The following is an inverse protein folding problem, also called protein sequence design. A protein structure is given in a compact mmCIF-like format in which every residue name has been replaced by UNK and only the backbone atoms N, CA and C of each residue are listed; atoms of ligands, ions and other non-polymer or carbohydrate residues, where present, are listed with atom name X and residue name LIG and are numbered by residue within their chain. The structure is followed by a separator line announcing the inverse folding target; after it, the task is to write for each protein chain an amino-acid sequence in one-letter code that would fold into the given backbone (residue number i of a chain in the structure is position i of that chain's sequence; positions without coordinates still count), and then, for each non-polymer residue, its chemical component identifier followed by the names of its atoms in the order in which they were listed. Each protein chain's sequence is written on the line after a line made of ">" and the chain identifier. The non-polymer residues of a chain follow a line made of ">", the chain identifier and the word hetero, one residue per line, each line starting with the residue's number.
data_IF_940841657306
#
_entry.id   IF_940841657306
#
_cell.length_a   1.000
_cell.length_b   1.000
_cell.length_c   1.000
_cell.angle_alpha   90.00
_cell.angle_beta   90.00
_cell.angle_gamma   90.00
#
_symmetry.space_group_name_H-M   'P 1'
#
loop_
_entity.id
_entity.type
_entity.pdbx_description
1 polymer ?
#
# COMPACT_ATOMS: atom_id res chain seq x y z
N UNK A 1 -6.07 24.56 32.01
CA UNK A 1 -6.77 23.95 31.36
C UNK A 1 -7.14 22.58 31.51
N UNK A 2 -8.15 22.51 31.04
CA UNK A 2 -8.95 21.07 31.73
C UNK A 2 -7.73 19.44 30.73
N UNK A 3 -7.31 18.65 32.17
CA UNK A 3 -7.10 17.76 31.06
C UNK A 3 -8.14 17.09 30.55
N UNK A 4 -7.59 16.67 28.91
CA UNK A 4 -8.74 16.08 28.10
C UNK A 4 -8.76 13.77 28.35
N UNK A 5 -9.85 13.46 28.45
CA UNK A 5 -9.34 12.29 28.66
C UNK A 5 -10.16 11.12 27.61
N UNK A 6 -8.85 11.30 26.62
CA UNK A 6 -9.30 9.99 25.63
C UNK A 6 -9.75 9.02 25.94
N UNK A 7 -10.55 8.36 25.30
CA UNK A 7 -11.22 7.24 25.62
C UNK A 7 -10.96 6.10 24.34
N UNK A 8 -10.95 5.29 24.94
CA UNK A 8 -11.03 3.73 22.83
C UNK A 8 -12.63 3.63 22.63
N UNK A 9 -12.57 4.16 21.35
CA UNK A 9 -13.37 4.33 20.42
C UNK A 9 -14.59 5.34 20.82
N UNK A 10 -14.47 6.18 21.84
CA UNK A 10 -15.61 7.02 22.14
C UNK A 10 -14.50 8.71 22.44
N UNK A 11 -14.23 9.00 21.64
CA UNK A 11 -13.13 10.61 21.82
C UNK A 11 -13.96 11.60 20.93
N UNK A 12 -14.95 12.20 20.98
CA UNK A 12 -15.88 13.11 20.41
C UNK A 12 -15.08 14.70 20.26
N UNK A 13 -14.38 14.53 21.30
CA UNK A 13 -12.98 15.87 21.52
C UNK A 13 -11.97 15.68 20.19
N UNK A 14 -11.42 14.59 19.36
CA UNK A 14 -11.11 14.67 18.55
C UNK A 14 -11.34 14.82 17.18
N UNK A 15 -12.63 14.91 17.16
CA UNK A 15 -13.52 15.79 16.03
C UNK A 15 -14.21 17.06 16.21
N UNK A 16 -14.51 17.15 17.67
CA UNK A 16 -15.01 18.81 17.62
C UNK A 16 -13.36 19.46 17.34
N UNK A 17 -12.16 18.97 17.96
CA UNK A 17 -10.81 19.79 17.51
C UNK A 17 -10.88 19.92 16.23
N UNK A 18 -11.15 18.44 15.59
CA UNK A 18 -11.03 18.74 14.23
C UNK A 18 -12.13 19.83 13.05
N UNK A 19 -13.09 19.59 13.41
CA UNK A 19 -14.11 20.86 13.69
C UNK A 19 -13.91 22.26 13.87
N UNK A 20 -13.18 22.26 14.59
CA UNK A 20 -12.58 23.75 15.23
C UNK A 20 -11.84 24.10 14.41
N UNK A 21 -10.41 23.41 13.89
CA UNK A 21 -9.56 23.55 13.44
C UNK A 21 -9.83 24.37 12.11
N UNK A 22 -10.75 23.24 11.14
CA UNK A 22 -11.52 23.83 9.87
C UNK A 22 -12.88 24.58 9.89
N UNK A 23 -12.64 25.58 10.88
CA UNK A 23 -13.69 26.10 11.38
C UNK A 23 -15.17 26.29 10.62
N UNK A 24 -15.69 25.08 11.01
CA UNK A 24 -16.98 24.69 10.49
C UNK A 24 -16.75 24.28 8.65
N UNK A 25 -15.66 24.43 8.25
CA UNK A 25 -15.72 23.97 6.62
C UNK A 25 -15.82 22.83 6.36
N UNK A 26 -16.12 22.37 4.97
CA UNK A 26 -16.06 20.84 4.59
C UNK A 26 -14.88 20.38 4.33
N UNK A 27 -14.36 19.71 4.99
CA UNK A 27 -13.08 18.35 4.23
C UNK A 27 -13.17 17.63 3.84
N UNK A 28 -13.21 17.21 2.38
CA UNK A 28 -12.64 16.01 1.71
C UNK A 28 -11.64 15.32 1.76
N UNK A 29 -11.87 14.31 2.71
CA UNK A 29 -10.64 13.30 2.36
C UNK A 29 -10.88 11.57 2.30
N UNK A 30 -10.58 10.79 2.98
CA UNK A 30 -10.35 9.43 3.05
C UNK A 30 -9.24 9.01 4.42
N UNK A 31 -10.27 7.73 4.85
CA UNK A 31 -10.05 7.26 6.29
C UNK A 31 -8.55 6.48 5.73
N UNK A 32 -7.40 6.37 6.96
CA UNK A 32 -6.29 5.44 7.32
C UNK A 32 -6.42 4.53 8.02
N UNK A 33 -6.67 3.12 8.20
CA UNK A 33 -6.65 2.33 9.36
C UNK A 33 -5.57 1.39 8.88
N UNK A 34 -4.77 0.94 10.23
CA UNK A 34 -3.88 0.60 10.70
C UNK A 34 -3.90 -0.09 11.86
N UNK A 35 -2.99 -1.65 11.95
CA UNK A 35 -2.79 -1.63 13.52
C UNK A 35 -1.36 -1.84 13.66
N UNK A 36 -1.64 -1.11 15.18
CA UNK A 36 -0.13 -1.36 15.78
C UNK A 36 0.19 -2.18 17.29
N UNK A 37 1.09 -2.90 16.80
CA UNK A 37 1.61 -4.00 17.62
C UNK A 37 2.09 -3.01 19.51
N UNK A 38 1.21 -3.37 20.76
CA UNK A 38 1.85 -2.74 21.50
C UNK A 38 2.61 -3.23 22.26
N UNK A 39 3.71 -2.29 22.84
CA UNK A 39 4.81 -3.24 23.35
C UNK A 39 4.02 -3.49 24.63
N UNK A 40 4.55 -4.77 25.20
CA UNK A 40 3.92 -5.71 26.02
C UNK A 40 4.57 -5.24 27.66
N UNK A 41 4.10 -4.38 28.20
CA UNK A 41 4.29 -4.24 29.62
C UNK A 41 2.74 -3.80 30.34
N UNK A 42 2.82 -4.02 31.44
CA UNK A 42 1.80 -3.48 33.23
C UNK A 42 1.33 -2.00 32.34
N UNK A 43 0.15 -1.58 31.71
CA UNK A 43 -0.34 -0.51 31.73
C UNK A 43 -1.32 -0.07 32.67
N UNK A 44 -0.82 0.56 33.80
CA UNK A 44 -1.68 1.52 34.71
C UNK A 44 -1.47 2.90 34.29
N UNK A 45 -3.08 3.75 34.13
CA UNK A 45 -3.24 4.69 34.24
C UNK A 45 -2.74 5.19 35.94
N UNK A 46 -2.14 5.53 35.80
CA UNK A 46 -1.56 6.71 36.97
C UNK A 46 -2.62 8.03 37.76
N UNK A 47 -3.21 8.41 36.85
CA UNK A 47 -4.44 9.67 37.15
C UNK A 47 -5.84 8.75 37.30
N UNK A 48 -5.87 7.60 36.59
CA UNK A 48 -7.54 6.97 36.60
C UNK A 48 -7.49 5.49 37.82
N UNK A 49 -6.04 5.39 38.32
CA UNK A 49 -5.91 4.41 39.14
C UNK A 49 -6.59 2.55 38.44
N UNK A 50 -6.87 2.71 36.77
CA UNK A 50 -6.97 1.81 36.29
C UNK A 50 -5.92 0.99 35.68
N UNK A 51 -6.31 -0.56 35.75
CA UNK A 51 -5.26 -1.27 34.83
C UNK A 51 -5.55 -1.41 33.41
N UNK A 52 -5.19 -0.33 32.81
CA UNK A 52 -5.55 -0.73 31.12
C UNK A 52 -5.17 -1.74 30.35
N UNK A 53 -4.36 -2.68 30.71
CA UNK A 53 -4.02 -4.01 30.33
C UNK A 53 -2.79 -4.44 30.54
N UNK A 54 -2.69 -6.11 30.23
CA UNK A 54 -1.50 -6.61 30.75
C UNK A 54 -0.04 -7.38 29.18
N UNK A 55 0.40 -7.42 29.66
CA UNK A 55 1.83 -7.62 28.14
C UNK A 55 1.99 -9.26 28.83
N UNK A 56 1.89 -9.85 27.47
CA UNK A 56 2.44 -11.31 27.04
C UNK A 56 3.48 -11.50 27.76
N UNK A 57 4.54 -10.91 28.31
CA UNK A 57 5.60 -11.50 29.52
C UNK A 57 5.49 -10.85 30.71
N UNK A 58 4.43 -11.49 31.62
CA UNK A 58 4.49 -11.29 32.97
C UNK A 58 4.89 -12.72 33.66
N UNK A 59 6.45 -12.63 33.21
CA UNK A 59 6.77 -13.94 34.23
C UNK A 59 7.28 -14.08 35.81
N UNK A 60 6.56 -13.06 36.24
CA UNK A 60 6.28 -13.14 37.89
C UNK A 60 4.70 -13.42 38.17
N UNK A 61 4.91 -14.66 38.48
CA UNK A 61 3.09 -15.25 39.24
C UNK A 61 2.71 -14.63 40.70
N UNK A 62 3.24 -13.91 41.48
CA UNK A 62 2.92 -13.66 42.47
C UNK A 62 1.80 -12.48 42.43
N UNK A 63 1.73 -11.45 41.45
CA UNK A 63 0.22 -10.78 41.23
C UNK A 63 -0.91 -11.65 40.24
N UNK A 64 -0.64 -12.50 39.63
CA UNK A 64 -1.90 -13.41 39.65
C UNK A 64 -2.47 -14.08 40.74
N UNK A 65 -2.09 -14.55 41.88
CA UNK A 65 -2.27 -15.49 43.06
C UNK A 65 -3.07 -14.48 43.64
N UNK A 66 -2.81 -12.91 43.29
CA UNK A 66 -3.95 -11.93 44.52
C UNK A 66 -5.00 -11.71 43.28
N UNK A 67 -5.18 -12.20 42.24
CA UNK A 67 -6.43 -11.93 41.16
C UNK A 67 -7.25 -12.87 41.68
N UNK A 68 -6.87 -13.99 41.96
CA UNK A 68 -7.54 -15.26 42.05
C UNK A 68 -8.01 -15.26 43.30
N UNK A 69 -8.03 -14.44 44.20
CA UNK A 69 -9.00 -14.41 45.59
C UNK A 69 -10.24 -13.55 45.94
N UNK A 70 -10.18 -12.33 45.34
CA UNK A 70 -11.16 -12.01 45.03
C UNK A 70 -12.19 -11.17 44.39
N UNK A 71 -13.20 -11.54 43.83
CA UNK A 71 -14.10 -10.76 42.94
C UNK A 71 -14.22 -11.30 41.72
N UNK A 72 -15.70 -11.92 41.17
CA UNK A 72 -15.96 -12.16 39.81
C UNK A 72 -15.29 -11.87 38.73
N UNK A 73 -14.70 -12.87 37.82
CA UNK A 73 -14.23 -13.37 37.23
C UNK A 73 -14.96 -12.74 35.94
N UNK A 74 -14.50 -11.65 35.37
CA UNK A 74 -14.69 -10.80 33.76
C UNK A 74 -13.13 -11.60 33.47
N UNK A 75 -13.26 -12.67 32.56
CA UNK A 75 -11.38 -12.89 31.86
C UNK A 75 -11.33 -11.82 30.73
N UNK A 76 -10.97 -10.69 30.74
CA UNK A 76 -10.28 -9.95 29.87
C UNK A 76 -9.07 -10.47 29.36
N UNK A 77 -9.11 -10.71 28.23
CA UNK A 77 -7.72 -10.60 27.40
C UNK A 77 -6.46 -10.27 27.28
N UNK A 78 -5.39 -10.02 27.51
CA UNK A 78 -4.24 -8.83 27.37
C UNK A 78 -4.63 -7.73 26.03
N UNK A 79 -4.70 -6.57 26.56
CA UNK A 79 -4.40 -5.98 25.11
C UNK A 79 -3.09 -5.89 24.17
N UNK A 80 -3.08 -6.77 23.38
CA UNK A 80 -1.73 -6.90 22.33
C UNK A 80 -1.41 -5.95 20.96
N UNK A 81 -2.75 -5.29 20.53
CA UNK A 81 -2.90 -4.87 19.53
C UNK A 81 -4.40 -3.12 19.79
N UNK A 82 -3.48 -2.21 18.83
CA UNK A 82 -4.55 -1.08 18.51
C UNK A 82 -4.78 -0.88 17.25
N UNK A 83 -6.00 -0.93 16.97
CA UNK A 83 -6.50 -0.61 15.70
C UNK A 83 -6.60 1.09 15.70
N UNK A 84 -6.06 1.94 15.00
CA UNK A 84 -5.65 3.22 14.54
C UNK A 84 -6.19 3.89 13.56
N UNK A 85 -7.12 4.69 13.57
CA UNK A 85 -8.06 5.62 12.65
C UNK A 85 -7.41 6.72 12.28
N UNK A 86 -6.93 7.19 11.16
CA UNK A 86 -6.48 8.81 10.59
C UNK A 86 -7.71 9.17 9.57
N UNK A 87 -7.61 10.54 9.46
CA UNK A 87 -7.98 11.08 8.20
C UNK A 87 -7.25 11.77 7.42
N UNK A 88 -7.53 11.80 6.49
CA UNK A 88 -6.03 12.52 5.50
C UNK A 88 -6.55 13.20 4.68
N UNK A 89 -6.95 14.35 4.96
CA UNK A 89 -7.80 15.51 3.89
C UNK A 89 -6.98 15.55 2.22
N UNK A 90 -7.89 15.63 1.65
CA UNK A 90 -7.59 15.93 -0.06
C UNK A 90 -7.49 17.14 -0.44
N UNK A 91 -8.84 17.73 -0.06
CA UNK A 91 -9.26 18.96 -0.11
C UNK A 91 -10.24 19.95 0.98
N UNK A 92 -10.43 21.05 1.29
CA UNK A 92 -9.19 22.06 0.80
C UNK A 92 -7.83 22.25 1.02
N UNK A 93 -7.46 21.03 2.11
CA UNK A 93 -5.99 21.09 3.09
C UNK A 93 -5.71 20.11 2.92
N UNK A 94 -4.81 19.80 1.15
CA UNK A 94 -4.23 17.97 1.56
C UNK A 94 -3.28 17.86 1.90
N UNK A 95 -2.99 16.67 2.49
CA UNK A 95 -2.04 16.14 2.75
C UNK A 95 -2.14 16.37 4.51
N UNK A 96 -2.95 17.30 5.24
CA UNK A 96 -3.58 17.30 6.30
C UNK A 96 -3.87 15.74 7.46
N UNK A 97 -3.38 15.53 8.03
CA UNK A 97 -3.62 14.70 9.19
C UNK A 97 -4.71 14.75 10.39
N UNK A 98 -5.29 14.20 10.33
CA UNK A 98 -6.24 14.44 11.36
C UNK A 98 -6.31 12.68 12.21
N UNK A 99 -5.84 12.53 13.50
CA UNK A 99 -5.97 11.42 14.61
C UNK A 99 -7.31 11.68 14.60
N UNK A 100 -7.80 9.99 14.62
CA UNK A 100 -9.33 9.81 14.85
C UNK A 100 -9.30 8.66 15.94
N UNK A 101 -10.51 7.60 16.27
CA UNK A 101 -10.19 6.89 16.76
C UNK A 101 -9.86 5.89 17.22
N UNK A 102 -8.99 5.14 17.84
CA UNK A 102 -8.25 4.08 18.34
C UNK A 102 -9.16 2.93 19.12
N UNK A 103 -9.00 1.38 19.01
CA UNK A 103 -9.49 0.76 19.33
C UNK A 103 -8.56 -0.20 19.60
N UNK A 104 -8.67 -0.80 20.97
CA UNK A 104 -7.80 -2.05 21.31
C UNK A 104 -8.06 -3.60 21.08
N UNK A 105 -7.37 -4.11 20.90
CA UNK A 105 -7.80 -5.84 20.69
C UNK A 105 -6.76 -6.69 21.17
N UNK A 106 -6.93 -8.15 21.90
CA UNK A 106 -5.99 -8.89 22.14
C UNK A 106 -5.41 -9.91 20.78
N UNK A 107 -5.64 -9.21 19.89
CA UNK A 107 -4.55 -10.08 18.95
C UNK A 107 -5.83 -10.99 17.35
N UNK A 108 -7.03 -10.56 18.25
CA UNK A 108 -8.09 -11.17 17.40
C UNK A 108 -9.58 -10.72 16.34
N UNK A 109 -9.01 -9.68 16.23
CA UNK A 109 -10.06 -8.55 15.51
C UNK A 109 -10.71 -9.17 14.46
N UNK A 110 -11.84 -9.54 14.58
CA UNK A 110 -12.90 -9.90 13.40
C UNK A 110 -13.24 -9.35 12.36
N UNK A 111 -13.70 -9.54 10.92
CA UNK A 111 -14.25 -8.04 10.25
C UNK A 111 -15.00 -7.79 10.43
N UNK A 112 -15.82 -8.40 11.20
CA UNK A 112 -17.37 -7.94 11.55
C UNK A 112 -16.95 -6.87 13.16
N UNK A 113 -16.35 -6.92 13.35
CA UNK A 113 -15.94 -5.30 14.77
C UNK A 113 -15.39 -4.96 13.72
N UNK A 114 -14.24 -4.88 13.10
CA UNK A 114 -13.64 -4.18 11.79
C UNK A 114 -14.34 -3.44 11.29
N UNK A 115 -15.45 -3.87 10.44
CA UNK A 115 -16.70 -3.05 10.04
C UNK A 115 -17.54 -1.98 11.03
N UNK A 116 -17.92 -2.44 12.15
CA UNK A 116 -18.27 -1.90 13.46
C UNK A 116 -17.39 -0.84 13.43
N UNK A 117 -16.05 -0.65 13.63
CA UNK A 117 -15.47 0.18 13.88
C UNK A 117 -14.71 1.24 12.62
N UNK A 118 -15.47 0.74 11.11
CA UNK A 118 -14.89 1.82 10.07
C UNK A 118 -16.34 2.38 10.19
N UNK A 119 -17.83 1.72 10.25
CA UNK A 119 -18.76 2.81 10.27
C UNK A 119 -18.95 3.41 11.59
N UNK A 120 -18.38 3.28 12.97
CA UNK A 120 -18.30 4.70 13.29
C UNK A 120 -17.77 5.65 13.16
N UNK A 121 -16.20 5.37 12.73
CA UNK A 121 -15.26 6.40 12.23
C UNK A 121 -16.07 7.20 11.06
N UNK A 122 -16.40 6.29 10.35
CA UNK A 122 -17.41 7.23 9.14
C UNK A 122 -18.36 8.30 10.02
N UNK A 123 -19.30 7.82 10.44
CA UNK A 123 -20.39 8.50 10.87
C UNK A 123 -19.80 9.69 11.70
N UNK A 124 -18.72 9.44 12.55
CA UNK A 124 -18.04 10.38 13.30
C UNK A 124 -16.87 11.66 12.50
N UNK A 125 -16.91 11.25 11.73
CA UNK A 125 -15.83 12.18 10.35
C UNK A 125 -16.82 13.12 9.82
N UNK A 126 -17.84 12.41 9.32
CA UNK A 126 -19.36 12.88 8.68
C UNK A 126 -20.07 14.16 9.69
N UNK A 127 -20.49 13.49 10.65
CA UNK A 127 -20.95 14.37 11.72
C UNK A 127 -20.03 15.98 12.06
N UNK A 128 -18.42 15.75 12.15
CA UNK A 128 -17.64 16.40 11.81
C UNK A 128 -17.13 17.58 10.68
N UNK A 129 -18.51 17.41 9.49
CA UNK A 129 -17.62 17.87 8.70
C UNK A 129 -16.70 17.57 7.45
N UNK A 130 -16.39 16.01 8.25
CA UNK A 130 -15.01 15.48 7.16
C UNK A 130 -15.69 14.87 6.36
N UNK A 131 -16.23 15.15 5.03
CA UNK A 131 -16.69 14.18 4.44
C UNK A 131 -15.35 13.17 3.73
N UNK A 132 -16.31 11.95 3.77
CA UNK A 132 -15.20 10.72 3.62
C UNK A 132 -15.48 9.80 2.34
N UNK A 133 -14.30 10.31 1.45
CA UNK A 133 -14.31 9.95 0.03
C UNK A 133 -13.61 8.41 -0.32
N UNK A 134 -13.05 8.03 0.83
CA UNK A 134 -12.11 6.77 0.72
C UNK A 134 -11.93 6.19 1.82
N UNK A 135 -11.49 4.61 1.77
CA UNK A 135 -11.53 4.10 3.14
C UNK A 135 -9.65 3.35 2.42
N UNK A 136 -8.58 3.36 3.01
CA UNK A 136 -7.25 2.85 2.69
C UNK A 136 -7.15 2.19 4.47
N UNK A 137 -6.98 0.78 4.14
CA UNK A 137 -6.48 -0.66 4.97
C UNK A 137 -5.33 -1.45 4.19
N UNK A 138 -4.31 -1.91 5.11
CA UNK A 138 -3.13 -3.06 4.66
C UNK A 138 -4.30 -4.07 4.42
N UNK A 139 -3.23 -5.63 3.77
CA UNK A 139 -4.20 -6.64 3.50
C UNK A 139 -4.23 -7.70 4.03
N UNK A 140 -4.32 -7.21 5.42
CA UNK A 140 -4.14 -8.63 6.59
C UNK A 140 -5.15 -9.54 6.29
N UNK A 141 -5.37 -10.56 7.08
CA UNK A 141 -6.69 -11.62 6.59
C UNK A 141 -7.74 -10.84 7.06
N UNK A 142 -7.88 -10.22 7.72
CA UNK A 142 -9.15 -9.50 8.59
C UNK A 142 -9.31 -8.19 7.84
N UNK A 143 -8.60 -7.40 7.67
CA UNK A 143 -9.04 -6.27 6.93
C UNK A 143 -9.36 -6.51 5.10
N UNK A 144 -9.02 -7.84 4.69
CA UNK A 144 -9.33 -8.35 3.60
C UNK A 144 -10.67 -8.91 3.80
N UNK A 145 -11.35 -9.54 4.76
CA UNK A 145 -12.82 -9.60 4.82
C UNK A 145 -13.38 -8.06 5.41
N UNK A 146 -12.89 -7.60 6.13
CA UNK A 146 -13.39 -6.16 5.93
C UNK A 146 -13.60 -5.70 5.00
N UNK A 147 -12.95 -5.24 3.65
CA UNK A 147 -13.58 -5.13 1.98
C UNK A 147 -14.18 -6.04 1.66
N UNK A 148 -14.17 -7.23 1.96
CA UNK A 148 -15.46 -7.92 0.99
C UNK A 148 -16.72 -7.95 1.75
N UNK A 149 -16.86 -7.29 3.17
CA UNK A 149 -18.02 -7.04 3.98
C UNK A 149 -18.12 -5.66 3.26
N UNK A 150 -17.80 -5.17 3.30
CA UNK A 150 -17.83 -3.64 2.24
C UNK A 150 -18.39 -3.80 1.00
N UNK A 151 -18.11 -4.77 0.64
CA UNK A 151 -18.50 -4.71 -1.01
C UNK A 151 -19.59 -5.76 -1.21
N UNK A 152 -20.25 -6.36 0.18
CA UNK A 152 -21.54 -6.97 -0.11
C UNK A 152 -21.25 -8.53 -0.53
N UNK A 153 -20.06 -9.03 -0.18
CA UNK A 153 -19.26 -9.91 -0.35
C UNK A 153 -19.21 -9.89 -2.39
N UNK A 154 -18.99 -8.85 -3.04
CA UNK A 154 -19.29 -9.60 -4.48
C UNK A 154 -17.62 -9.43 -4.43
N UNK A 155 -17.54 -10.76 -5.72
CA UNK A 155 -16.44 -11.27 -6.04
C UNK A 155 -15.73 -10.26 -6.93
N UNK A 156 -14.41 -9.66 -7.35
CA UNK A 156 -13.67 -8.80 -7.85
C UNK A 156 -13.68 -9.80 -9.27
N UNK A 157 -13.79 -10.87 -8.86
CA UNK A 157 -13.54 -11.55 -10.85
C UNK A 157 -11.52 -11.37 -11.26
N UNK A 158 -11.89 -12.69 -12.15
CA UNK A 158 -10.46 -12.35 -13.05
C UNK A 158 -10.23 -11.24 -14.29
N UNK A 159 -11.46 -10.15 -14.05
CA UNK A 159 -11.17 -9.63 -15.41
C UNK A 159 -10.21 -8.64 -15.04
N UNK A 160 -9.06 -7.53 -15.52
CA UNK A 160 -8.31 -6.85 -15.48
C UNK A 160 -9.12 -5.82 -15.07
N UNK A 161 -9.84 -4.98 -15.04
CA UNK A 161 -11.51 -4.12 -14.58
C UNK A 161 -11.85 -4.91 -13.22
N UNK A 162 -11.53 -4.20 -11.84
CA UNK A 162 -12.64 -4.57 -10.57
C UNK A 162 -14.03 -3.60 -11.21
N UNK A 163 -15.19 -4.81 -11.10
CA UNK A 163 -16.30 -4.09 -11.22
C UNK A 163 -16.80 -3.02 -10.21
N UNK A 164 -17.04 -1.75 -10.56
CA UNK A 164 -17.89 -0.86 -9.60
C UNK A 164 -18.23 -0.85 -8.08
N UNK A 165 -18.94 -2.28 -7.85
CA UNK A 165 -19.80 -2.65 -6.73
C UNK A 165 -18.51 -3.16 -6.09
N UNK A 166 -17.16 -3.51 -6.63
CA UNK A 166 -16.19 -4.26 -6.16
C UNK A 166 -14.79 -2.94 -5.59
N UNK A 167 -15.33 -1.72 -5.77
CA UNK A 167 -14.30 -0.90 -5.44
C UNK A 167 -15.03 0.02 -4.60
N UNK A 168 -16.20 0.16 -4.01
CA UNK A 168 -16.44 1.40 -3.35
C UNK A 168 -17.43 0.56 -3.04
N UNK A 169 -17.60 1.45 -1.47
CA UNK A 169 -18.96 0.77 -0.41
C UNK A 169 -20.44 2.44 -0.69
N UNK A 170 -21.67 1.97 -0.10
CA UNK A 170 -22.29 3.25 -0.01
C UNK A 170 -22.14 3.84 1.17
N UNK A 171 -21.66 5.15 1.41
CA UNK A 171 -22.20 5.99 2.71
C UNK A 171 -22.85 5.64 3.60
N UNK A 172 -22.37 5.37 4.92
CA UNK A 172 -23.65 4.68 5.93
C UNK A 172 -24.47 6.29 6.56
N UNK A 173 -23.61 7.40 5.71
CA UNK A 173 -24.32 9.02 6.69
C UNK A 173 -25.46 9.16 5.08
N UNK A 174 -24.47 9.12 4.50
CA UNK A 174 -25.78 9.73 2.85
C UNK A 174 -25.43 8.45 1.69
N UNK A 175 -26.64 8.15 1.52
CA UNK A 175 -26.37 6.84 0.91
C UNK A 175 -26.70 7.14 -1.00
N UNK A 176 -26.23 8.36 -0.86
CA UNK A 176 -26.20 9.39 -1.99
C UNK A 176 -24.86 9.43 -2.68
N UNK A 177 -23.86 9.29 -1.87
CA UNK A 177 -22.15 9.41 -1.98
C UNK A 177 -21.84 8.01 -1.98
N UNK A 178 -20.58 7.34 -2.13
CA UNK A 178 -19.86 6.17 -2.09
C UNK A 178 -18.74 6.44 -1.35
N UNK A 179 -17.57 5.46 -0.96
CA UNK A 179 -16.51 5.34 -0.32
C UNK A 179 -15.51 4.39 -1.15
N UNK A 180 -14.65 5.05 -1.92
CA UNK A 180 -13.71 4.06 -2.47
C UNK A 180 -12.91 3.32 -1.65
N UNK A 181 -12.49 2.05 -1.91
CA UNK A 181 -11.90 1.29 -1.31
C UNK A 181 -10.54 0.67 -1.55
N UNK A 182 -9.38 1.26 -0.90
CA UNK A 182 -8.25 0.44 -1.01
C UNK A 182 -7.52 0.28 -0.24
N UNK A 183 -6.93 -0.97 -0.93
CA UNK A 183 -5.56 -1.76 -0.01
C UNK A 183 -4.44 -0.84 0.15
N UNK A 184 -3.42 -0.51 0.95
CA UNK A 184 -2.04 0.05 0.63
C UNK A 184 -1.32 -0.40 -0.01
N UNK A 185 -0.96 0.60 -1.03
CA UNK A 185 -0.26 -0.12 -2.15
C UNK A 185 1.68 -0.62 -2.05
N UNK A 186 1.49 0.43 -0.82
CA UNK A 186 2.97 -0.21 -0.26
C UNK A 186 3.24 -1.25 0.22
N UNK A 187 1.97 -1.67 0.84
CA UNK A 187 2.05 -3.81 1.16
C UNK A 187 1.62 -4.24 0.23
N UNK A 188 1.10 -4.16 -0.73
CA UNK A 188 1.17 -4.52 -2.10
C UNK A 188 2.29 -5.01 -2.96
N UNK A 189 2.69 -3.88 -2.93
CA UNK A 189 4.47 -3.85 -3.63
C UNK A 189 5.32 -4.62 -2.57
N UNK A 190 5.30 -4.78 -1.34
CA UNK A 190 6.35 -5.68 -0.84
C UNK A 190 5.49 -7.03 -0.42
N UNK A 191 4.57 -7.06 -0.66
CA UNK A 191 3.56 -8.87 -0.85
C UNK A 191 3.84 -9.16 -2.61
N UNK A 192 4.19 -8.81 -3.88
CA UNK A 192 4.12 -8.86 -5.03
C UNK A 192 5.57 -8.84 -5.22
N UNK A 193 6.90 -8.86 -4.35
CA UNK A 193 8.19 -8.39 -4.44
C UNK A 193 8.44 -9.56 -3.58
N UNK A 194 7.99 -10.10 -2.70
CA UNK A 194 7.64 -11.05 -1.46
C UNK A 194 7.84 -12.45 -2.23
N UNK A 195 6.21 -12.46 -3.47
CA UNK A 195 6.07 -13.44 -3.97
C UNK A 195 6.87 -13.88 -4.80
N UNK A 196 7.56 -12.50 -5.98
CA UNK A 196 8.74 -13.26 -6.64
C UNK A 196 9.74 -13.63 -6.10
N UNK A 197 10.65 -13.52 -5.28
CA UNK A 197 11.65 -14.12 -4.16
C UNK A 197 11.37 -15.33 -3.73
N UNK A 198 10.03 -15.80 -3.18
CA UNK A 198 9.64 -16.76 -3.19
C UNK A 198 9.30 -17.59 -4.63
N UNK A 199 8.77 -16.82 -5.63
CA UNK A 199 8.74 -18.05 -6.98
C UNK A 199 10.50 -18.43 -7.64
N UNK A 200 10.83 -19.71 -7.06
CA UNK A 200 12.53 -20.30 -7.28
C UNK A 200 11.88 -21.05 -8.64
N UNK A 201 13.00 -20.67 -9.03
CA UNK A 201 13.34 -21.93 -10.83
C UNK A 201 13.62 -22.75 -10.66
N UNK A 202 13.73 -23.44 -9.26
CA UNK A 202 14.37 -25.13 -8.90
C UNK A 202 12.99 -26.14 -8.41
N UNK A 203 12.31 -25.35 -7.94
CA UNK A 203 10.71 -26.20 -7.94
C UNK A 203 10.62 -26.18 -6.74
N UNK A 204 12.09 -25.48 -5.46
CA UNK A 204 11.67 -25.57 -4.28
C UNK A 204 11.04 -24.23 -4.24
N UNK A 205 10.29 -23.32 -4.49
CA UNK A 205 9.36 -22.43 -4.54
C UNK A 205 8.01 -22.91 -3.73
N UNK A 206 7.67 -21.65 -2.87
CA UNK A 206 6.39 -22.22 -1.72
C UNK A 206 4.95 -21.78 -2.31
N UNK A 207 5.50 -20.75 -3.57
CA UNK A 207 4.43 -19.72 -4.33
C UNK A 207 4.95 -19.63 -5.67
N UNK A 208 4.14 -19.55 -6.52
CA UNK A 208 4.58 -19.20 -8.26
C UNK A 208 3.76 -18.30 -8.63
N UNK A 209 4.91 -17.25 -9.32
CA UNK A 209 4.22 -16.13 -9.85
C UNK A 209 4.26 -17.10 -11.60
N UNK A 210 2.83 -16.66 -12.12
CA UNK A 210 2.90 -17.51 -13.70
C UNK A 210 2.30 -16.10 -14.19
N UNK A 211 2.89 -16.55 -15.59
CA UNK A 211 2.34 -15.88 -16.25
C UNK A 211 0.96 -15.90 -17.17
N UNK A 212 0.19 -15.32 -17.76
CA UNK A 212 -1.20 -15.49 -18.54
C UNK A 212 -1.07 -16.99 -19.27
N UNK A 213 0.01 -17.33 -19.78
CA UNK A 213 0.50 -18.73 -20.29
C UNK A 213 1.18 -19.87 -19.48
N UNK A 214 0.16 -19.84 -18.21
CA UNK A 214 1.47 -20.69 -16.94
C UNK A 214 2.81 -20.44 -17.19
N UNK A 215 3.59 -20.00 -17.77
CA UNK A 215 4.89 -19.84 -17.40
C UNK A 215 5.31 -19.20 -16.59
N UNK A 216 6.64 -19.65 -15.35
CA UNK A 216 7.24 -19.59 -14.42
C UNK A 216 8.20 -18.01 -14.13
N UNK A 217 7.49 -17.21 -13.96
CA UNK A 217 8.07 -16.16 -13.22
C UNK A 217 8.48 -16.22 -12.09
N UNK A 218 9.93 -16.11 -12.08
CA UNK A 218 11.18 -16.77 -10.96
C UNK A 218 11.96 -15.54 -10.93
N UNK A 219 12.65 -15.32 -9.11
CA UNK A 219 13.76 -14.78 -9.13
C UNK A 219 14.96 -14.65 -9.84
N UNK A 220 15.60 -15.49 -10.34
CA UNK A 220 16.65 -15.98 -11.13
C UNK A 220 17.09 -14.73 -11.75
N UNK A 221 16.17 -14.42 -12.93
CA UNK A 221 16.77 -13.34 -13.61
C UNK A 221 17.02 -12.04 -13.37
N UNK A 222 16.82 -11.75 -12.01
CA UNK A 222 16.88 -10.15 -11.61
C UNK A 222 18.47 -10.65 -10.77
N UNK A 223 18.54 -11.67 -9.97
CA UNK A 223 20.04 -12.29 -9.29
C UNK A 223 21.27 -12.26 -10.60
N UNK A 224 20.88 -12.93 -11.78
CA UNK A 224 21.79 -13.07 -12.81
C UNK A 224 22.57 -11.55 -13.65
N UNK A 225 21.25 -11.15 -13.68
CA UNK A 225 21.46 -9.66 -13.84
C UNK A 225 22.15 -8.36 -12.83
N UNK A 226 22.27 -8.36 -11.97
CA UNK A 226 23.23 -8.64 -10.65
C UNK A 226 24.49 -8.72 -10.46
N UNK A 227 24.32 -9.90 -10.56
CA UNK A 227 25.75 -10.62 -10.77
C UNK A 227 27.08 -9.86 -12.18
N UNK A 228 26.24 -10.28 -13.17
CA UNK A 228 26.86 -9.68 -14.60
C UNK A 228 27.00 -8.13 -14.19
N UNK A 229 26.52 -7.59 -13.82
CA UNK A 229 26.46 -5.78 -14.27
C UNK A 229 27.78 -5.43 -12.63
N UNK A 230 27.54 -6.62 -11.58
CA UNK A 230 28.56 -6.08 -10.55
C UNK A 230 29.75 -6.73 -11.02
N UNK A 231 30.25 -7.96 -12.08
CA UNK A 231 30.94 -8.54 -12.24
C UNK A 231 31.29 -7.38 -13.26
N UNK A 232 31.16 -6.19 -13.68
CA UNK A 232 31.33 -5.83 -15.42
C UNK A 232 31.70 -4.50 -14.39
N UNK A 233 33.12 -3.92 -14.62
CA UNK A 233 33.44 -2.47 -14.74
C UNK A 233 33.19 -1.48 -15.69
N UNK A 234 31.67 -1.67 -15.88
CA UNK A 234 31.05 -0.84 -16.62
C UNK A 234 30.36 0.92 -15.75
N UNK A 235 30.78 1.64 -16.79
CA UNK A 235 30.34 3.08 -15.85
C UNK A 235 28.95 3.18 -14.85
N UNK A 236 27.74 2.24 -15.81
CA UNK A 236 26.42 1.91 -15.33
C UNK A 236 26.30 0.78 -14.56
N UNK A 237 26.47 0.69 -13.73
CA UNK A 237 26.19 -0.53 -12.02
C UNK A 237 24.77 -0.62 -12.27
N UNK A 238 24.28 -1.30 -12.34
CA UNK A 238 22.55 -1.38 -11.84
C UNK A 238 22.66 -0.87 -10.11
N UNK A 239 21.66 0.05 -9.89
CA UNK A 239 21.82 0.78 -8.72
C UNK A 239 21.24 0.30 -7.61
N UNK A 240 20.66 -1.12 -8.10
CA UNK A 240 20.20 -1.93 -7.13
C UNK A 240 20.88 -2.11 -6.11
N UNK A 241 20.92 -2.02 -4.56
CA UNK A 241 21.45 -2.20 -3.41
C UNK A 241 21.18 -3.79 -3.10
N UNK A 242 22.30 -4.26 -2.83
CA UNK A 242 22.21 -6.00 -2.29
C UNK A 242 21.26 -6.64 -1.33
N UNK A 243 21.10 -5.69 -0.42
CA UNK A 243 19.48 -6.45 0.59
C UNK A 243 18.14 -5.90 -0.29
N UNK A 244 18.41 -5.55 -1.51
CA UNK A 244 17.16 -5.71 -2.21
C UNK A 244 17.29 -7.38 -3.24
N UNK A 245 18.52 -7.56 -3.59
CA UNK A 245 18.24 -8.52 -4.73
C UNK A 245 18.49 -10.06 -3.72
N UNK A 246 19.15 -9.86 -2.18
CA UNK A 246 18.95 -10.81 -1.28
C UNK A 246 18.76 -10.45 -0.37
N UNK A 247 16.97 -10.88 -0.16
CA UNK A 247 16.16 -10.29 1.08
C UNK A 247 16.32 -11.37 2.14
N UNK A 248 16.43 -10.35 3.67
CA UNK A 248 16.34 -10.93 4.86
C UNK A 248 15.20 -10.60 5.53
N UNK A 249 14.79 -11.05 6.60
CA UNK A 249 14.26 -10.37 7.74
C UNK A 249 13.88 -8.82 7.47
N UNK A 250 14.12 -7.96 7.61
CA UNK A 250 14.58 -7.19 7.72
C UNK A 250 14.15 -5.77 6.17
N UNK A 251 14.85 -7.04 5.16
CA UNK A 251 14.72 -6.43 3.60
C UNK A 251 13.41 -6.35 3.34
N UNK A 252 12.57 -7.72 3.70
CA UNK A 252 11.43 -7.98 2.79
C UNK A 252 10.43 -6.92 3.61
N UNK A 253 10.90 -5.97 4.74
CA UNK A 253 9.87 -5.28 4.92
C UNK A 253 9.94 -3.87 4.62
N UNK A 254 11.49 -3.34 3.89
CA UNK A 254 11.80 -2.60 3.43
C UNK A 254 11.04 -2.09 2.31
N UNK A 255 10.42 -1.20 2.41
CA UNK A 255 9.50 -0.33 1.03
C UNK A 255 10.34 0.11 -0.07
N UNK A 256 11.85 0.39 0.76
CA UNK A 256 12.39 1.04 -0.91
C UNK A 256 13.15 -0.25 -1.48
N UNK A 257 13.37 -1.30 -0.75
CA UNK A 257 14.16 -2.22 -1.45
C UNK A 257 12.94 -2.81 -2.82
N UNK A 258 11.76 -2.74 -1.76
CA UNK A 258 10.32 -3.27 -2.81
C UNK A 258 10.54 -2.41 -4.32
N UNK A 259 10.45 -1.06 -3.94
CA UNK A 259 10.33 -0.04 -5.35
C UNK A 259 11.67 -0.04 -5.69
N UNK A 260 13.20 -0.67 -5.76
CA UNK A 260 13.85 -0.51 -6.40
C UNK A 260 13.60 -1.87 -7.42
N UNK A 261 12.98 -2.79 -7.29
CA UNK A 261 12.53 -3.98 -7.85
C UNK A 261 11.38 -3.78 -8.97
N UNK A 262 10.78 -2.62 -8.91
CA UNK A 262 9.41 -2.15 -9.70
C UNK A 262 10.24 -0.67 -10.03
N UNK A 263 10.86 -0.25 -10.28
CA UNK A 263 11.47 0.59 -11.29
C UNK A 263 11.99 0.18 -12.05
N UNK A 264 11.97 1.19 -13.64
CA UNK A 264 11.71 0.64 -14.77
C UNK A 264 13.34 0.42 -15.41
N UNK A 265 14.12 0.84 -15.09
CA UNK A 265 15.80 0.29 -14.44
C UNK A 265 15.87 -1.21 -14.64
N UNK A 266 15.36 -2.00 -13.98
CA UNK A 266 15.26 -3.44 -14.22
C UNK A 266 14.56 -3.98 -15.35
N UNK A 267 13.34 -3.72 -16.46
CA UNK A 267 12.69 -4.22 -16.73
C UNK A 267 13.47 -4.18 -18.28
N UNK A 268 14.68 -3.72 -18.03
CA UNK A 268 15.68 -3.63 -19.43
C UNK A 268 16.83 -4.66 -19.38
N UNK A 269 16.86 -4.05 -18.06
CA UNK A 269 18.60 -5.27 -17.89
C UNK A 269 18.39 -6.54 -17.83
N UNK A 270 17.06 -7.41 -18.36
CA UNK A 270 16.81 -8.68 -18.09
C UNK A 270 16.76 -9.31 -19.59
N UNK A 271 17.23 -8.07 -21.03
CA UNK A 271 16.97 -8.34 -21.88
C UNK A 271 18.56 -8.59 -22.32
N UNK A 272 19.24 -9.66 -23.05
CA UNK A 272 20.82 -9.84 -23.37
C UNK A 272 21.13 -8.58 -24.24
N UNK A 273 22.00 -7.15 -23.32
CA UNK A 273 22.75 -6.23 -24.06
C UNK A 273 23.45 -6.26 -25.67
N UNK A 274 23.55 -7.62 -25.88
CA UNK A 274 24.63 -7.57 -26.67
C UNK A 274 23.36 -7.46 -28.02
N UNK A 275 22.36 -7.36 -27.95
CA UNK A 275 21.46 -6.33 -28.87
C UNK A 275 21.14 -5.14 -29.37
N UNK A 276 21.56 -4.73 -28.38
CA UNK A 276 20.80 -2.96 -27.91
C UNK A 276 22.06 -1.67 -27.97
N UNK A 277 22.83 -1.81 -28.02
CA UNK A 277 23.49 -0.21 -27.95
C UNK A 277 24.50 0.05 -28.78
N UNK A 278 24.16 1.12 -29.78
CA UNK A 278 25.49 2.18 -29.86
C UNK A 278 24.70 3.40 -30.04
N UNK A 279 24.89 3.80 -28.75
CA UNK A 279 25.09 5.35 -29.09
C UNK A 279 25.07 6.21 -27.39
N UNK A 280 25.44 7.71 -27.48
CA UNK A 280 25.95 8.12 -26.38
C UNK A 280 25.38 8.53 -25.47
N UNK A 281 25.45 8.98 -24.46
CA UNK A 281 24.39 9.22 -23.29
C UNK A 281 24.19 10.81 -22.97
N UNK A 282 24.05 11.47 -24.12
CA UNK A 282 24.43 12.85 -24.03
C UNK A 282 22.36 13.75 -24.66
N UNK A 283 21.54 12.64 -25.05
CA UNK A 283 20.52 12.85 -25.50
C UNK A 283 19.17 12.46 -24.51
N UNK A 284 19.36 12.17 -23.00
CA UNK A 284 18.17 11.48 -22.40
C UNK A 284 18.16 12.84 -21.05
N UNK A 285 17.49 13.25 -21.65
CA UNK A 285 16.70 13.91 -20.12
C UNK A 285 15.63 12.95 -19.54
N UNK A 286 15.76 13.19 -18.24
CA UNK A 286 14.95 12.23 -17.53
C UNK A 286 13.60 12.16 -17.15
N UNK A 287 12.78 12.20 -18.71
CA UNK A 287 11.27 11.73 -18.48
C UNK A 287 10.81 10.88 -19.75
N UNK A 288 10.74 9.81 -18.94
CA UNK A 288 9.78 8.68 -20.06
C UNK A 288 10.29 8.03 -21.06
N UNK A 289 11.65 7.76 -20.87
CA UNK A 289 13.08 7.36 -21.39
C UNK A 289 12.42 5.77 -22.09
N UNK A 290 11.58 5.00 -21.10
CA UNK A 290 11.28 3.88 -20.97
C UNK A 290 10.07 3.18 -22.33
N UNK A 291 9.09 4.47 -21.85
CA UNK A 291 8.12 4.32 -23.07
C UNK A 291 9.01 4.66 -24.33
N UNK A 292 9.69 5.60 -24.31
CA UNK A 292 10.20 5.73 -26.27
C UNK A 292 11.03 4.93 -26.39
N UNK A 293 11.84 3.88 -25.53
CA UNK A 293 12.81 2.57 -25.58
C UNK A 293 11.40 1.69 -26.33
N UNK A 294 10.47 1.28 -25.60
CA UNK A 294 9.89 0.34 -25.95
C UNK A 294 8.91 0.45 -27.01
N UNK A 295 8.37 2.33 -27.77
CA UNK A 295 8.20 2.24 -28.82
C UNK A 295 8.87 2.04 -30.24
N UNK A 296 10.20 2.22 -29.75
CA UNK A 296 11.37 1.78 -30.98
C UNK A 296 11.45 0.66 -30.80
N UNK A 297 11.63 -0.17 -29.98
CA UNK A 297 11.72 -1.75 -29.73
C UNK A 297 10.53 -2.32 -30.44
N UNK A 298 9.23 -1.43 -30.63
CA UNK A 298 7.84 -1.68 -31.13
C UNK A 298 7.89 -1.72 -32.90
N UNK A 299 8.42 -0.95 -33.21
CA UNK A 299 9.09 -0.35 -34.77
C UNK A 299 9.67 -1.05 -35.35
N UNK A 300 10.76 -1.35 -34.55
CA UNK A 300 11.71 -2.39 -35.01
C UNK A 300 11.23 -3.92 -34.97
N UNK A 301 10.57 -4.23 -34.32
CA UNK A 301 9.88 -5.59 -34.47
C UNK A 301 8.78 -5.48 -35.46
N UNK A 302 7.96 -4.62 -35.50
CA UNK A 302 6.97 -4.46 -36.88
C UNK A 302 7.60 -4.53 -38.05
N UNK A 303 9.18 -3.54 -38.50
CA UNK A 303 10.10 -3.51 -39.59
C UNK A 303 10.25 -5.02 -39.83
N UNK A 304 10.76 -5.85 -38.69
CA UNK A 304 11.79 -7.24 -39.25
C UNK A 304 10.30 -8.58 -39.08
N UNK A 305 8.92 -7.81 -39.00
CA UNK A 305 8.04 -9.07 -39.30
C UNK A 305 7.98 -10.37 -38.49
N UNK A 306 7.99 -9.55 -36.94
CA UNK A 306 8.40 -10.86 -35.87
C UNK A 306 6.92 -11.37 -35.85
N UNK A 307 7.65 -12.48 -35.08
CA UNK A 307 6.45 -13.94 -34.61
C UNK A 307 5.18 -13.07 -33.30
N UNK A 308 4.02 -13.40 -33.96
CA UNK A 308 3.04 -12.65 -33.11
C UNK A 308 3.69 -13.03 -31.24
N UNK A 309 3.76 -14.06 -31.27
CA UNK A 309 4.10 -14.26 -29.13
C UNK A 309 4.51 -13.10 -29.18
N UNK A 310 6.01 -12.58 -29.94
CA UNK A 310 7.11 -11.57 -29.61
C UNK A 310 5.82 -9.78 -29.81
N UNK A 311 5.21 -9.94 -30.92
CA UNK A 311 4.43 -8.68 -30.65
C UNK A 311 3.40 -8.37 -29.92
N UNK A 312 2.83 -9.38 -29.01
CA UNK A 312 2.24 -9.70 -27.95
C UNK A 312 2.79 -9.34 -26.43
N UNK A 313 3.99 -9.86 -26.19
CA UNK A 313 4.97 -9.48 -25.67
C UNK A 313 5.32 -8.55 -25.28
N UNK A 314 5.52 -7.64 -26.52
CA UNK A 314 6.06 -6.16 -27.07
C UNK A 314 4.96 -5.41 -26.32
N UNK A 315 3.89 -5.70 -26.38
CA UNK A 315 2.56 -5.02 -25.90
C UNK A 315 2.04 -5.33 -24.59
N UNK A 316 2.25 -6.12 -23.89
CA UNK A 316 2.31 -5.95 -22.49
C UNK A 316 3.44 -5.70 -21.61
N UNK A 317 5.06 -5.65 -22.44
CA UNK A 317 5.73 -4.37 -22.07
C UNK A 317 4.98 -2.80 -21.77
N UNK A 318 4.88 -3.00 -22.89
CA UNK A 318 4.56 -1.42 -23.06
C UNK A 318 3.33 -1.31 -22.18
N UNK A 319 2.15 -1.92 -22.25
CA UNK A 319 1.22 -1.69 -20.72
C UNK A 319 1.98 -1.61 -19.95
N UNK A 320 2.78 -2.78 -19.28
CA UNK A 320 3.06 -2.38 -18.25
C UNK A 320 4.03 -1.39 -17.83
N UNK A 321 4.66 -0.85 -18.62
CA UNK A 321 5.35 0.06 -18.52
C UNK A 321 5.27 1.39 -18.22
N UNK A 322 3.82 1.61 -19.10
CA UNK A 322 2.89 2.65 -19.09
C UNK A 322 2.48 2.77 -17.26
N UNK A 323 1.98 1.54 -17.53
CA UNK A 323 0.92 1.39 -15.71
C UNK A 323 1.81 1.42 -15.14
N UNK A 324 3.45 1.25 -15.03
CA UNK A 324 4.55 1.13 -13.80
C UNK A 324 4.73 2.88 -14.07
N UNK A 325 4.91 3.66 -15.02
CA UNK A 325 5.04 5.07 -14.79
C UNK A 325 3.84 5.98 -14.26
N UNK A 326 2.79 5.85 -14.55
CA UNK A 326 1.15 6.37 -14.03
C UNK A 326 1.56 5.78 -12.18
N UNK A 327 1.56 4.15 -12.03
CA UNK A 327 1.61 3.71 -10.49
C UNK A 327 2.85 4.44 -9.82
N UNK A 328 4.10 4.76 -10.24
CA UNK A 328 5.01 5.18 -9.37
C UNK A 328 4.89 6.34 -10.03
N UNK A 329 4.61 7.16 -10.36
CA UNK A 329 3.78 8.74 -10.30
C UNK A 329 2.96 9.61 -9.49
N UNK A 330 1.87 8.17 -9.38
CA UNK A 330 0.60 8.60 -9.00
C UNK A 330 0.62 8.02 -7.26
N UNK A 331 0.91 6.67 -7.09
CA UNK A 331 0.57 5.75 -5.90
C UNK A 331 2.16 5.67 -4.85
N UNK A 332 3.43 5.94 -5.68
CA UNK A 332 4.32 5.40 -4.99
C UNK A 332 5.14 7.06 -4.61
N UNK A 333 4.70 8.03 -4.66
CA UNK A 333 5.55 9.32 -4.47
C UNK A 333 6.97 9.37 -4.85
N UNK A 334 7.38 9.76 -5.73
CA UNK A 334 8.97 10.37 -5.75
C UNK A 334 8.78 11.14 -4.83
N UNK A 335 10.15 11.38 -3.88
CA UNK A 335 10.13 11.92 -3.14
C UNK A 335 10.31 13.31 -3.06
N UNK A 336 10.08 14.10 -4.87
CA UNK A 336 9.75 15.17 -5.22
C UNK A 336 8.30 15.72 -4.45
N UNK A 337 7.95 16.34 -3.38
CA UNK A 337 7.43 17.57 -2.93
C UNK A 337 6.58 18.24 -3.42
N UNK A 338 5.15 17.56 -4.08
CA UNK A 338 3.90 18.34 -4.78
C UNK A 338 4.43 20.19 -3.93
N UNK A 339 4.41 20.39 -5.19
CA UNK A 339 4.71 22.30 -5.08
C UNK A 339 3.81 23.20 -5.98
N UNK A 340 3.67 24.04 -5.59
CA UNK A 340 3.18 24.81 -6.65
C UNK A 340 4.00 25.53 -8.09
N UNK A 341 5.10 24.71 -8.29
CA UNK A 341 6.15 25.12 -9.27
C UNK A 341 6.15 23.60 -9.93
N UNK A 342 5.81 22.74 -9.43
CA UNK A 342 5.43 21.17 -10.10
C UNK A 342 4.39 20.76 -10.85
N UNK A 343 3.28 20.86 -10.12
CA UNK A 343 2.26 20.63 -9.95
C UNK A 343 1.47 20.62 -11.63
N UNK A 344 2.11 21.57 -12.25
CA UNK A 344 1.33 21.51 -13.85
C UNK A 344 2.14 20.87 -14.43
N UNK A 345 3.47 20.18 -14.39
CA UNK A 345 4.09 19.40 -15.41
C UNK A 345 3.64 18.16 -14.80
N UNK A 346 3.71 18.01 -13.47
CA UNK A 346 3.32 16.55 -12.89
C UNK A 346 1.35 16.33 -13.36
N UNK A 347 0.90 17.00 -13.16
CA UNK A 347 -0.44 17.06 -13.67
C UNK A 347 -0.67 16.91 -15.55
N UNK A 348 0.34 17.16 -16.23
CA UNK A 348 0.57 16.95 -17.82
C UNK A 348 0.99 15.61 -17.81
N UNK A 349 1.99 15.49 -17.45
CA UNK A 349 2.56 14.09 -17.58
C UNK A 349 1.73 13.10 -17.48
N UNK A 350 0.88 12.97 -15.94
CA UNK A 350 -0.38 12.18 -15.58
C UNK A 350 -0.89 12.30 -16.61
N UNK A 351 -1.65 13.10 -16.91
CA UNK A 351 -2.79 13.45 -18.47
C UNK A 351 -2.62 12.46 -19.46
N UNK A 352 -1.00 13.01 -19.76
CA UNK A 352 -0.56 12.77 -20.99
C UNK A 352 -0.22 10.99 -21.33
N UNK A 353 -0.15 10.34 -19.95
CA UNK A 353 0.17 9.20 -20.04
C UNK A 353 -1.43 8.56 -19.60
N UNK A 354 -2.12 8.94 -18.88
CA UNK A 354 -3.60 8.60 -18.90
C UNK A 354 -4.11 8.41 -19.75
N UNK A 355 -4.25 9.31 -21.00
CA UNK A 355 -4.43 9.85 -22.49
C UNK A 355 -3.91 8.34 -23.24
N UNK A 356 -2.65 8.48 -23.05
CA UNK A 356 -2.17 7.29 -23.93
C UNK A 356 -2.62 5.76 -23.78
N UNK A 357 -2.84 5.79 -21.97
CA UNK A 357 -3.38 4.45 -21.81
C UNK A 357 -4.76 4.04 -22.27
N UNK A 358 -5.49 5.27 -22.41
CA UNK A 358 -6.92 5.23 -22.69
C UNK A 358 -6.99 4.55 -24.12
N UNK A 359 -5.90 5.09 -25.16
CA UNK A 359 -5.84 4.91 -26.41
C UNK A 359 -5.01 3.09 -26.71
N UNK A 360 -4.53 2.62 -25.47
CA UNK A 360 -4.11 1.52 -25.47
C UNK A 360 -5.42 0.27 -25.71
N UNK A 361 -6.18 0.84 -24.90
CA UNK A 361 -7.52 -0.03 -24.80
C UNK A 361 -8.39 -0.04 -26.06
#
# INVERSE_FOLDING_TARGET
>A
KAKMNIKEGYTTELYGWAFDQHKGATEYGHILCDEIKLKSDLWWNGESHEIIGFSDEIRDFSKVVGSVTNATNLKKEPVTYANVFRFRSSFPTPNKIVNLNFFFNSGSLTGNELLSQFNHVVIACEMANMQVHGFVSDAGGNNARLMTLLRENNDVGDNAWAPDNCIRCKNPVDTSRHIYLWHCSVHILKSLRNQLFASKGDGSGVRYLLSNENHHITWQPIVDSYERDKGSNAIDQARIPLGAIHLDKWSLMNVRYAKDHSASELSIDVIPKDHLFKKTAHDLEYVGVDLERVKILKSKAMAVNCDAAVKQNLSTLEFCVVVGDIFNSIFLCKEEKISEHNINSLETFLRTRTEYFARMR
#
